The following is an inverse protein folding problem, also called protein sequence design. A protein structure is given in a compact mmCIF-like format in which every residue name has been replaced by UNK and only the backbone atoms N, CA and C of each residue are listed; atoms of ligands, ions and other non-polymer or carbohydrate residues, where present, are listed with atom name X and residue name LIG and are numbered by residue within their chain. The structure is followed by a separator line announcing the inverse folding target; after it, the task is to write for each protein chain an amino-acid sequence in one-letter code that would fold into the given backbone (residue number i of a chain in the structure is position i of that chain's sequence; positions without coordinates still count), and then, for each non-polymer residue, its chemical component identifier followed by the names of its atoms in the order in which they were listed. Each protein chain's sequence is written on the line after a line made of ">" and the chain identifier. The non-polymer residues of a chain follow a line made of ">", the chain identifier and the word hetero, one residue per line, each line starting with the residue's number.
data_IF_248354273513
#
_entry.id   IF_248354273513
#
_cell.length_a   1.000
_cell.length_b   1.000
_cell.length_c   1.000
_cell.angle_alpha   90.00
_cell.angle_beta   90.00
_cell.angle_gamma   90.00
#
_symmetry.space_group_name_H-M   'P 1'
#
loop_
_entity.id
_entity.type
_entity.pdbx_description
1 polymer ?
#
# COMPACT_ATOMS: atom_id res chain seq x y z
N UNK A 1 -0.11 -9.96 0.50
CA UNK A 1 0.19 -11.38 1.15
C UNK A 1 -0.91 -11.87 2.31
N UNK A 2 -0.77 -11.28 3.44
CA UNK A 2 -1.80 -11.07 4.38
C UNK A 2 -3.07 -11.45 4.47
N UNK A 3 -4.03 -9.86 3.26
CA UNK A 3 -5.30 -10.40 3.59
C UNK A 3 -5.93 -11.68 2.46
N UNK A 4 -4.89 -12.11 1.73
CA UNK A 4 -5.25 -13.22 1.00
C UNK A 4 -4.83 -14.64 1.55
N UNK A 5 -4.35 -14.43 2.63
CA UNK A 5 -3.92 -15.97 3.48
C UNK A 5 -5.36 -16.28 4.69
N UNK A 6 -5.43 -14.60 5.43
CA UNK A 6 -7.07 -14.69 6.07
C UNK A 6 -8.00 -14.66 5.43
N UNK A 7 -8.46 -14.05 3.94
CA UNK A 7 -9.44 -13.69 3.37
C UNK A 7 -9.30 -14.16 1.95
N UNK A 8 -8.96 -15.91 1.46
CA UNK A 8 -9.10 -15.97 0.04
C UNK A 8 -10.06 -15.65 -0.89
N UNK A 9 -11.33 -15.99 -0.41
CA UNK A 9 -12.07 -15.17 -0.99
C UNK A 9 -12.93 -13.93 -1.55
N UNK A 10 -11.63 -13.33 -1.00
CA UNK A 10 -11.36 -11.34 -1.64
C UNK A 10 -10.65 -11.22 -2.86
N UNK A 11 -11.07 -10.79 -4.07
CA UNK A 11 -10.31 -10.60 -4.94
C UNK A 11 -9.70 -9.43 -5.08
N UNK A 12 -8.49 -9.15 -5.36
CA UNK A 12 -7.62 -7.82 -5.53
C UNK A 12 -7.19 -7.08 -6.35
N UNK A 13 -7.87 -6.04 -6.71
CA UNK A 13 -7.62 -4.97 -7.75
C UNK A 13 -6.36 -4.30 -7.57
N UNK A 14 -5.50 -3.68 -8.33
CA UNK A 14 -4.76 -2.64 -7.60
C UNK A 14 -4.14 -2.42 -9.12
N UNK A 15 -3.87 -1.17 -9.92
CA UNK A 15 -3.08 -0.46 -10.02
C UNK A 15 -1.59 -1.26 -10.37
N UNK A 16 -0.41 -0.89 -9.48
CA UNK A 16 1.19 -1.97 -9.22
C UNK A 16 0.76 -2.44 -8.30
N UNK A 17 2.14 -3.19 -8.30
CA UNK A 17 2.41 -4.03 -7.01
C UNK A 17 3.74 -3.52 -7.05
N UNK A 18 3.84 -3.25 -5.77
CA UNK A 18 5.91 -2.25 -5.61
C UNK A 18 6.50 -3.77 -5.20
N UNK A 19 7.40 -3.04 -4.69
CA UNK A 19 8.83 -4.33 -4.08
C UNK A 19 8.40 -4.77 -2.85
N UNK A 20 8.42 -3.58 -1.89
CA UNK A 20 8.68 -3.76 -0.27
C UNK A 20 8.29 -2.99 0.84
N UNK A 21 7.96 -2.99 1.48
CA UNK A 21 8.05 -2.26 2.55
C UNK A 21 8.96 -1.40 3.36
N UNK A 22 9.11 -0.47 3.57
CA UNK A 22 9.97 0.19 4.23
C UNK A 22 10.31 -0.44 6.19
N UNK A 23 11.56 0.24 6.57
CA UNK A 23 10.97 0.16 8.14
C UNK A 23 10.04 0.78 8.99
N UNK A 24 9.39 2.12 7.84
CA UNK A 24 8.71 2.74 8.50
C UNK A 24 7.06 2.28 8.06
N UNK A 25 7.15 1.36 7.31
CA UNK A 25 5.73 0.51 7.12
C UNK A 25 5.27 1.39 5.65
N UNK A 26 6.20 2.30 4.85
CA UNK A 26 5.72 2.63 3.80
C UNK A 26 5.96 1.89 2.22
N UNK A 27 5.73 1.73 1.25
CA UNK A 27 5.47 1.32 -0.17
C UNK A 27 6.41 1.90 -0.85
N UNK A 28 7.55 0.67 -1.34
CA UNK A 28 8.80 1.10 -1.93
C UNK A 28 9.03 0.11 -3.04
N UNK A 29 9.11 0.97 -4.21
CA UNK A 29 9.14 2.52 -4.59
C UNK A 29 7.92 3.48 -3.82
N UNK A 30 6.80 2.94 -4.08
CA UNK A 30 5.45 3.73 -3.90
C UNK A 30 5.25 5.35 -4.16
N UNK A 31 4.78 5.80 -3.48
CA UNK A 31 4.01 7.13 -3.46
C UNK A 31 4.45 8.23 -2.10
N UNK A 32 4.83 7.55 -1.13
CA UNK A 32 5.50 8.46 -0.04
C UNK A 32 3.71 8.70 0.72
N UNK A 33 3.32 9.10 1.71
CA UNK A 33 2.15 9.79 2.27
C UNK A 33 1.23 10.11 1.45
N UNK A 34 -0.04 9.09 1.22
CA UNK A 34 -1.41 9.44 0.11
C UNK A 34 -1.94 10.60 0.93
N UNK A 35 -2.41 10.71 2.35
CA UNK A 35 -3.11 11.63 2.56
C UNK A 35 -2.33 13.10 2.28
N UNK A 36 -1.70 13.30 2.96
CA UNK A 36 -0.53 15.20 2.96
C UNK A 36 -0.20 15.17 0.94
N UNK A 37 -0.18 14.31 0.06
CA UNK A 37 -0.19 14.62 -1.26
C UNK A 37 -1.56 14.62 -1.77
N UNK A 38 -2.80 14.53 -1.18
CA UNK A 38 -3.84 14.68 -1.47
C UNK A 38 -4.31 16.04 -0.72
N UNK A 39 -4.15 15.95 0.10
CA UNK A 39 -4.80 16.84 1.46
C UNK A 39 -4.01 18.54 1.90
N UNK A 40 -2.44 18.50 1.28
CA UNK A 40 -1.55 19.13 2.20
C UNK A 40 -1.44 19.74 3.19
N UNK A 41 -1.41 18.54 4.01
CA UNK A 41 -1.39 18.47 5.88
C UNK A 41 0.25 18.22 5.93
N UNK A 42 -0.15 18.95 7.06
CA UNK A 42 1.58 18.74 7.87
C UNK A 42 1.02 18.77 9.07
#
# INVERSE_FOLDING_TARGET
>A
ELVLKEHPDVDIYTGAIDEKLNEHGYIVPGLGDAGDRLFGTK
#
